data_IF_976285808813
#
_entry.id   IF_976285808813
#
_cell.length_a   1.000
_cell.length_b   1.000
_cell.length_c   1.000
_cell.angle_alpha   90.00
_cell.angle_beta   90.00
_cell.angle_gamma   90.00
#
_symmetry.space_group_name_H-M   'P 1'
#
loop_
_entity.id
_entity.type
_entity.pdbx_description
1 polymer ?
#
# COMPACT_ATOMS: atom_id res chain seq x y z
N UNK A 1 -2.76 -16.66 12.42
CA UNK A 1 -2.99 -14.86 12.90
C UNK A 1 -4.22 -14.91 13.63
N UNK A 2 -4.84 -14.50 14.39
CA UNK A 2 -5.51 -13.82 15.38
C UNK A 2 -6.59 -12.87 14.41
N UNK A 3 -5.31 -11.93 14.09
CA UNK A 3 -5.93 -10.77 13.71
C UNK A 3 -5.13 -10.03 12.20
N UNK A 4 -5.92 -10.26 10.97
CA UNK A 4 -5.32 -9.91 9.73
C UNK A 4 -4.46 -8.54 9.86
N UNK A 5 -4.88 -7.64 10.76
CA UNK A 5 -5.07 -6.33 10.63
C UNK A 5 -3.63 -5.86 11.68
N UNK A 6 -3.00 -6.91 12.51
CA UNK A 6 -1.88 -7.08 13.21
C UNK A 6 -0.25 -5.84 12.64
N UNK A 7 -0.34 -5.65 11.12
CA UNK A 7 0.50 -5.10 10.52
C UNK A 7 0.18 -3.49 10.93
N UNK A 8 -0.94 -3.03 11.58
CA UNK A 8 -1.11 -1.68 11.43
C UNK A 8 -0.60 -1.05 12.36
N UNK A 9 -0.01 -0.18 12.47
CA UNK A 9 0.90 0.99 13.15
C UNK A 9 -0.20 2.04 13.84
N UNK A 10 0.01 1.91 15.68
CA UNK A 10 -1.08 2.67 16.29
C UNK A 10 -0.86 3.71 16.02
N UNK A 11 0.41 4.37 15.37
CA UNK A 11 0.65 5.03 15.59
C UNK A 11 2.13 6.08 14.49
N UNK A 12 1.85 6.96 13.82
CA UNK A 12 2.73 6.71 12.88
C UNK A 12 4.85 7.05 13.63
N UNK A 13 5.41 6.51 12.94
CA UNK A 13 6.74 6.41 13.12
C UNK A 13 6.73 5.49 14.07
N UNK A 14 6.62 4.49 14.81
CA UNK A 14 6.08 3.35 15.85
C UNK A 14 6.80 2.12 15.37
N UNK A 15 7.07 1.14 16.60
CA UNK A 15 7.47 0.29 16.15
C UNK A 15 8.18 -0.50 14.72
N UNK A 16 8.67 -1.61 14.33
CA UNK A 16 9.71 -2.04 13.92
C UNK A 16 8.53 -2.29 12.45
N UNK A 17 7.21 -2.41 12.35
CA UNK A 17 6.71 -2.07 10.71
C UNK A 17 7.39 -1.26 9.96
N UNK A 18 8.32 -1.36 8.62
CA UNK A 18 8.79 -0.36 8.11
C UNK A 18 7.82 0.80 7.40
N UNK A 19 6.63 -0.13 6.89
CA UNK A 19 5.61 0.77 6.27
C UNK A 19 5.22 1.85 7.03
N UNK A 20 4.52 1.68 8.48
CA UNK A 20 4.22 2.62 9.40
C UNK A 20 5.15 4.16 9.14
N UNK A 21 5.83 3.68 8.84
CA UNK A 21 7.03 5.64 8.90
C UNK A 21 6.82 6.43 7.50
N UNK A 22 6.97 7.67 8.22
CA UNK A 22 7.00 8.64 6.99
C UNK A 22 8.34 8.31 6.49
N UNK A 23 8.39 9.10 5.16
CA UNK A 23 9.28 9.26 4.49
C UNK A 23 10.73 9.74 5.12
N UNK A 24 10.63 11.06 6.08
CA UNK A 24 11.34 11.59 6.45
C UNK A 24 12.33 10.75 7.69
N UNK A 25 11.65 10.37 8.18
CA UNK A 25 11.71 9.73 9.78
C UNK A 25 12.24 8.40 9.03
N UNK A 26 12.05 8.10 8.13
CA UNK A 26 12.78 6.51 7.79
C UNK A 26 14.50 7.31 7.37
N UNK A 27 14.28 8.20 6.60
CA UNK A 27 15.75 8.55 6.22
C UNK A 27 16.68 8.35 7.17
N UNK A 28 16.20 9.77 8.15
CA UNK A 28 17.27 9.59 9.68
C UNK A 28 17.58 7.78 10.01
N UNK A 29 16.86 6.72 9.34
CA UNK A 29 17.11 5.57 10.55
C UNK A 29 17.82 4.75 9.29
N UNK A 30 17.37 4.61 8.31
CA UNK A 30 18.09 4.04 6.74
C UNK A 30 19.76 4.16 6.72
N UNK A 31 20.28 3.27 6.42
CA UNK A 31 21.97 3.21 6.74
C UNK A 31 22.47 3.21 7.90
N UNK A 32 21.10 3.25 9.56
CA UNK A 32 22.07 2.76 10.85
C UNK A 32 21.08 1.88 11.24
N UNK A 33 19.45 1.45 11.12
CA UNK A 33 19.29 0.26 11.68
C UNK A 33 19.37 -0.80 10.54
N UNK A 34 19.17 -1.94 10.78
CA UNK A 34 18.62 -2.95 9.95
C UNK A 34 17.47 -3.01 9.17
N UNK A 35 17.52 -3.47 8.08
CA UNK A 35 16.29 -3.55 7.18
C UNK A 35 16.08 -5.09 6.70
N UNK A 36 15.10 -5.34 7.41
CA UNK A 36 15.02 -7.06 6.55
C UNK A 36 13.39 -7.13 5.66
N UNK A 37 13.87 -8.02 4.75
CA UNK A 37 12.58 -8.82 3.34
C UNK A 37 12.13 -9.73 4.42
N UNK A 38 11.36 -10.16 4.63
CA UNK A 38 10.87 -11.59 5.39
C UNK A 38 10.32 -12.08 4.07
N UNK A 39 10.30 -13.55 3.83
CA UNK A 39 9.51 -14.14 2.99
C UNK A 39 9.00 -15.43 4.37
N UNK A 40 7.52 -15.77 4.34
CA UNK A 40 7.06 -16.28 5.20
C UNK A 40 5.73 -17.17 4.64
N UNK A 41 5.04 -18.00 5.69
CA UNK A 41 4.35 -18.13 5.20
C UNK A 41 2.90 -17.58 5.42
N UNK A 42 1.72 -17.39 4.62
CA UNK A 42 0.57 -16.96 4.85
C UNK A 42 -0.37 -17.68 6.29
N UNK A 43 -0.40 -16.43 6.86
CA UNK A 43 -0.96 -16.65 8.46
C UNK A 43 0.40 -16.45 9.86
N UNK A 44 1.33 -16.35 9.10
CA UNK A 44 2.47 -16.09 9.99
C UNK A 44 2.15 -14.71 11.06
N UNK A 45 2.27 -14.90 12.69
CA UNK A 45 2.15 -14.22 13.12
C UNK A 45 3.27 -12.62 12.92
N UNK A 46 2.29 -11.36 13.39
CA UNK A 46 2.73 -10.36 12.88
C UNK A 46 4.33 -9.78 13.65
N UNK A 47 4.09 -10.09 15.04
CA UNK A 47 4.43 -10.20 16.31
C UNK A 47 5.81 -11.24 15.94
N UNK A 48 5.91 -12.52 15.28
CA UNK A 48 6.84 -12.70 14.74
C UNK A 48 7.76 -11.96 13.54
N UNK A 49 7.13 -11.52 12.96
CA UNK A 49 8.04 -10.54 11.69
C UNK A 49 8.60 -9.62 12.22
N UNK A 50 7.58 -8.76 12.71
CA UNK A 50 8.46 -7.42 14.01
C UNK A 50 9.33 -7.97 14.55
N UNK A 51 9.68 -9.05 15.10
CA UNK A 51 10.40 -9.46 16.26
C UNK A 51 12.02 -9.60 15.19
N UNK A 52 11.98 -9.76 14.23
CA UNK A 52 13.17 -9.84 12.88
C UNK A 52 14.13 -8.71 12.93
N UNK A 53 13.75 -7.28 12.82
CA UNK A 53 14.88 -6.62 12.81
C UNK A 53 14.45 -5.17 13.46
N UNK A 54 14.99 -4.64 13.55
CA UNK A 54 14.34 -2.60 14.14
C UNK A 54 13.42 -2.26 12.98
N UNK A 55 13.74 -2.65 11.67
CA UNK A 55 13.00 -1.92 10.13
C UNK A 55 12.40 -3.29 9.38
N UNK A 56 10.91 -3.37 9.38
CA UNK A 56 11.20 -4.99 8.60
C UNK A 56 10.23 -4.27 7.74
N UNK A 57 10.66 -4.64 6.26
CA UNK A 57 9.35 -4.72 5.37
C UNK A 57 8.09 -5.40 5.24
N UNK A 58 7.08 -5.40 4.89
CA UNK A 58 5.88 -6.11 4.95
C UNK A 58 6.47 -7.42 3.76
N UNK A 59 6.12 -8.71 4.38
CA UNK A 59 6.20 -10.05 4.35
C UNK A 59 5.87 -10.47 2.30
N UNK A 60 6.98 -11.19 1.63
CA UNK A 60 6.48 -11.80 0.58
C UNK A 60 6.06 -13.81 1.16
N UNK A 61 5.19 -14.03 0.57
CA UNK A 61 4.20 -15.25 0.62
C UNK A 61 4.60 -16.07 0.33
N UNK A 62 5.62 -17.63 0.96
CA UNK A 62 5.78 -18.70 0.38
C UNK A 62 4.62 -19.42 -0.54
N UNK A 63 3.35 -19.23 0.17
CA UNK A 63 2.04 -19.85 -0.67
C UNK A 63 1.67 -18.99 -2.50
N UNK A 64 2.71 -17.36 -2.44
CA UNK A 64 2.45 -16.95 -3.43
C UNK A 64 3.27 -16.95 -4.43
N UNK A 65 3.94 -17.58 -4.40
CA UNK A 65 5.59 -17.55 -5.16
C UNK A 65 5.61 -19.26 -5.36
N UNK A 66 6.42 -18.91 -7.18
CA UNK A 66 7.31 -19.79 -7.58
C UNK A 66 8.62 -19.18 -7.40
N UNK A 67 9.50 -20.06 -7.57
CA UNK A 67 11.53 -19.75 -7.91
C UNK A 67 11.61 -18.50 -8.44
N UNK A 68 11.01 -18.31 -9.47
CA UNK A 68 11.39 -17.24 -10.88
C UNK A 68 10.83 -16.13 -10.43
N UNK A 69 9.71 -15.94 -10.45
CA UNK A 69 9.02 -15.09 -9.03
C UNK A 69 9.00 -14.80 -8.28
N UNK A 70 9.75 -14.92 -7.47
CA UNK A 70 10.74 -14.95 -5.85
C UNK A 70 11.92 -14.59 -6.02
N UNK A 71 12.74 -15.07 -7.29
CA UNK A 71 13.41 -14.32 -7.72
C UNK A 71 13.74 -12.81 -8.28
N UNK A 72 12.99 -12.85 -9.31
CA UNK A 72 12.30 -11.52 -9.81
C UNK A 72 11.98 -10.33 -8.66
N UNK A 73 10.98 -10.74 -8.14
CA UNK A 73 10.74 -9.73 -6.75
C UNK A 73 11.49 -9.22 -5.96
N UNK A 74 12.41 -10.44 -5.45
CA UNK A 74 13.25 -10.07 -4.45
C UNK A 74 14.83 -9.27 -5.37
N UNK A 75 14.66 -9.18 -5.90
CA UNK A 75 15.64 -8.80 -6.97
C UNK A 75 15.24 -7.20 -7.40
N UNK A 76 13.67 -7.15 -7.91
CA UNK A 76 13.26 -5.83 -7.81
C UNK A 76 13.33 -4.65 -6.74
N UNK A 77 13.01 -5.68 -5.98
CA UNK A 77 12.29 -5.08 -4.55
C UNK A 77 14.48 -4.43 -3.92
N UNK A 78 15.62 -4.64 -3.70
CA UNK A 78 16.25 -5.11 -3.81
C UNK A 78 16.76 -3.56 -4.74
N UNK A 79 16.31 -3.74 -5.84
CA UNK A 79 17.04 -2.32 -6.85
C UNK A 79 16.13 -0.86 -6.40
N UNK A 80 14.86 -1.12 -6.04
CA UNK A 80 14.24 0.17 -5.49
C UNK A 80 14.72 0.52 -4.49
N UNK A 81 14.41 -0.39 -3.24
CA UNK A 81 14.97 0.11 -1.83
C UNK A 81 15.63 0.01 -0.92
N UNK A 82 16.45 0.84 0.17
CA UNK A 82 15.77 2.16 0.12
C UNK A 82 15.83 3.54 -0.55
N UNK A 83 16.60 3.50 -1.59
CA UNK A 83 16.47 4.11 -2.64
C UNK A 83 16.94 3.55 -4.20
N UNK A 84 16.38 4.16 -4.95
CA UNK A 84 16.49 3.57 -6.58
C UNK A 84 17.87 3.60 -6.44
N UNK A 85 18.32 2.36 -7.72
CA UNK A 85 20.05 2.58 -7.67
C UNK A 85 20.41 3.37 -8.28
N UNK A 86 19.41 4.21 -9.54
CA UNK A 86 19.77 5.61 -10.33
C UNK A 86 19.75 6.65 -9.35
N UNK A 87 19.15 7.02 -8.02
CA UNK A 87 19.07 8.30 -7.67
C UNK A 87 20.74 8.18 -6.93
N UNK A 88 21.36 9.43 -6.18
CA UNK A 88 22.34 9.99 -5.79
C UNK A 88 22.82 8.94 -4.96
N UNK A 89 21.81 8.71 -3.90
CA UNK A 89 21.65 7.56 -2.62
C UNK A 89 21.59 5.98 -3.13
N UNK A 90 21.97 5.99 -4.44
CA UNK A 90 21.57 4.31 -4.60
C UNK A 90 22.80 3.55 -4.03
N UNK A 91 22.90 2.39 -3.23
CA UNK A 91 23.78 1.55 -2.68
C UNK A 91 23.96 2.15 -1.59
N UNK A 92 23.44 3.12 -0.84
CA UNK A 92 23.54 3.41 0.23
C UNK A 92 23.70 2.69 1.69
N UNK A 93 22.73 1.93 1.43
CA UNK A 93 22.03 1.00 2.72
C UNK A 93 21.32 -0.65 1.62
N UNK A 94 21.30 -1.45 2.28
CA UNK A 94 20.65 -2.86 1.80
C UNK A 94 19.79 -3.37 2.41
N UNK A 95 18.54 -4.49 1.97
CA UNK A 95 17.81 -4.33 2.60
C UNK A 95 18.23 -6.40 2.62
N UNK A 96 18.51 -6.70 4.02
CA UNK A 96 18.36 -8.83 4.33
C UNK A 96 17.28 -9.13 4.04
N UNK A 97 17.59 -10.10 2.94
CA UNK A 97 16.51 -11.60 2.95
C UNK A 97 16.14 -12.26 3.82
N UNK A 98 15.16 -12.52 4.92
CA UNK A 98 15.19 -13.67 5.93
C UNK A 98 13.98 -14.70 5.66
N UNK A 99 14.51 -15.95 5.59
CA UNK A 99 13.56 -16.67 4.64
C UNK A 99 12.86 -17.47 6.04
N UNK A 100 11.55 -17.80 6.57
CA UNK A 100 11.35 -18.23 7.44
C UNK A 100 10.94 -19.32 6.93
N UNK A 101 11.45 -20.78 7.86
CA UNK A 101 10.61 -22.14 7.31
C UNK A 101 9.15 -21.64 7.21
N UNK A 102 8.55 -22.66 5.91
CA UNK A 102 7.16 -22.86 5.79
C UNK A 102 6.12 -23.47 6.45
N UNK A 103 5.16 -23.19 6.70
CA UNK A 103 4.76 -23.36 7.97
C UNK A 103 3.00 -23.59 7.74
N UNK A 104 1.90 -24.31 7.40
CA UNK A 104 0.35 -24.17 7.67
C UNK A 104 -0.28 -23.41 8.88
N UNK A 105 -0.61 -22.54 8.58
CA UNK A 105 -1.11 -21.79 9.49
C UNK A 105 -2.83 -21.53 10.00
N UNK A 106 -3.36 -22.08 10.67
CA UNK A 106 -5.09 -22.07 10.40
C UNK A 106 -5.28 -20.97 10.30
N UNK A 107 -6.61 -20.96 9.09
CA UNK A 107 -7.42 -19.74 8.68
C UNK A 107 -7.62 -18.44 9.88
N UNK A 108 -7.43 -17.29 9.06
CA UNK A 108 -7.42 -15.90 10.04
C UNK A 108 -9.01 -16.10 10.12
N UNK A 109 -9.69 -16.97 9.90
CA UNK A 109 -11.17 -16.26 10.09
C UNK A 109 -11.66 -17.77 9.93
N UNK A 110 -13.44 -17.50 9.56
CA UNK A 110 -14.66 -18.69 9.55
C UNK A 110 -13.84 -19.18 7.71
N UNK A 111 -13.88 -20.08 7.41
CA UNK A 111 -13.87 -20.64 5.71
C UNK A 111 -15.13 -20.58 4.87
N UNK A 112 -15.27 -20.68 3.80
CA UNK A 112 -16.02 -20.61 2.94
C UNK A 112 -17.56 -18.97 2.50
N UNK A 113 -16.64 -17.85 3.29
CA UNK A 113 -17.39 -16.73 3.22
C UNK A 113 -16.51 -15.86 1.90
N UNK A 114 -17.33 -14.48 1.84
CA UNK A 114 -16.35 -13.99 0.59
C UNK A 114 -15.07 -13.10 1.21
N UNK A 115 -13.92 -13.56 0.74
CA UNK A 115 -12.66 -12.95 1.21
C UNK A 115 -12.45 -11.59 0.86
N UNK A 116 -11.95 -10.77 1.78
CA UNK A 116 -11.78 -9.44 1.09
C UNK A 116 -10.37 -8.71 2.00
N UNK A 117 -9.65 -8.00 0.57
CA UNK A 117 -8.42 -7.93 0.82
C UNK A 117 -7.72 -6.72 0.14
N UNK A 118 -6.87 -6.03 0.13
CA UNK A 118 -6.56 -5.06 -0.86
C UNK A 118 -5.31 -5.42 -1.76
N UNK A 119 -5.07 -4.72 -2.66
CA UNK A 119 -3.50 -4.49 -3.18
C UNK A 119 -3.08 -3.02 -3.53
N UNK A 120 -2.49 -2.64 -2.19
CA UNK A 120 -2.06 -1.64 -2.82
C UNK A 120 -0.40 -1.26 -2.15
N UNK A 121 0.43 -0.16 -2.50
CA UNK A 121 1.32 0.38 -2.55
C UNK A 121 2.08 0.23 -0.90
N UNK A 122 1.41 -0.24 -0.22
CA UNK A 122 2.45 0.11 0.84
C UNK A 122 3.47 0.18 1.43
N UNK A 123 4.65 0.13 0.22
CA UNK A 123 6.10 0.80 0.60
C UNK A 123 6.08 1.56 -0.71
N UNK A 124 5.39 2.93 -0.53
CA UNK A 124 5.21 4.11 -1.60
C UNK A 124 5.57 5.16 -0.72
N UNK A 125 6.24 6.30 -0.74
CA UNK A 125 6.29 7.27 0.29
C UNK A 125 5.47 7.92 -0.24
N UNK A 126 4.93 8.85 1.08
CA UNK A 126 3.29 9.44 0.82
C UNK A 126 3.92 10.98 1.52
N UNK A 127 5.19 11.59 1.35
CA UNK A 127 5.65 12.91 1.87
C UNK A 127 6.21 13.06 2.74
N UNK A 128 6.24 14.08 4.01
CA UNK A 128 6.83 14.05 5.09
C UNK A 128 5.68 13.63 6.69
N UNK A 129 4.40 13.71 6.06
CA UNK A 129 3.50 13.59 7.01
C UNK A 129 2.30 12.52 7.45
N UNK A 130 2.41 11.84 6.14
CA UNK A 130 2.02 10.47 6.13
C UNK A 130 2.77 9.18 6.18
N UNK A 131 2.36 8.15 6.26
CA UNK A 131 3.38 7.23 6.35
C UNK A 131 3.47 5.90 5.26
N UNK A 132 3.93 5.49 5.38
CA UNK A 132 4.47 4.57 3.35
C UNK A 132 3.31 3.83 2.94
N UNK A 133 2.12 2.91 4.46
CA UNK A 133 1.06 2.29 4.34
C UNK A 133 -0.13 3.33 4.16
N UNK A 134 0.13 4.18 3.55
CA UNK A 134 -0.96 5.20 3.37
C UNK A 134 -2.41 4.48 2.32
N UNK A 135 -1.80 3.94 1.40
CA UNK A 135 -2.74 3.05 0.57
C UNK A 135 -3.46 2.17 1.63
N UNK A 136 -2.83 1.59 2.09
CA UNK A 136 -3.20 -0.02 2.52
C UNK A 136 -4.19 -0.05 4.09
N UNK A 137 -3.53 1.76 5.00
CA UNK A 137 -4.46 1.92 5.60
C UNK A 137 -6.19 2.60 5.42
N UNK A 138 -5.93 2.87 4.08
CA UNK A 138 -7.15 3.49 3.67
C UNK A 138 -8.34 2.14 3.50
N UNK A 139 -7.74 1.71 2.14
CA UNK A 139 -8.53 0.42 1.73
C UNK A 139 -8.55 -0.86 3.39
N UNK A 140 -7.75 -0.80 4.12
CA UNK A 140 -8.44 -1.72 5.40
C UNK A 140 -9.36 -0.83 6.40
N UNK A 141 -9.66 0.24 6.61
CA UNK A 141 -10.73 0.91 6.99
C UNK A 141 -12.09 1.04 6.41
N UNK A 142 -11.95 0.71 5.09
CA UNK A 142 -12.86 0.74 4.24
C UNK A 142 -13.42 -1.23 4.78
N UNK A 143 -12.46 -1.90 4.42
CA UNK A 143 -12.75 -3.51 4.34
C UNK A 143 -13.13 -3.75 6.17
N UNK A 144 -12.82 -2.96 6.71
CA UNK A 144 -12.95 -3.31 8.53
C UNK A 144 -14.36 -2.88 8.47
N UNK A 145 -15.04 -1.71 7.76
CA UNK A 145 -16.14 -1.12 8.06
C UNK A 145 -17.59 -2.11 7.43
N UNK A 146 -16.96 -2.83 6.16
CA UNK A 146 -17.59 -3.61 5.63
C UNK A 146 -17.92 -4.83 6.37
N UNK A 147 -16.56 -5.84 7.00
CA UNK A 147 -16.56 -6.87 7.49
C UNK A 147 -17.84 -6.63 9.03
N UNK A 148 -17.28 -5.54 9.43
CA UNK A 148 -18.43 -5.39 10.61
C UNK A 148 -20.13 -5.65 10.47
N UNK A 149 -20.17 -5.17 8.93
CA UNK A 149 -21.48 -4.42 8.54
C UNK A 149 -22.23 -6.59 8.23
N UNK A 150 -21.33 -7.15 7.84
CA UNK A 150 -21.46 -8.35 7.25
C UNK A 150 -20.69 -9.46 7.79
N UNK A 151 -21.08 -10.61 8.58
CA UNK A 151 -20.62 -11.54 9.08
C UNK A 151 -19.95 -12.60 8.03
N UNK A 152 -19.94 -13.00 7.02
CA UNK A 152 -19.92 -13.55 6.01
C UNK A 152 -19.14 -13.04 5.16
N UNK A 153 -18.04 -11.89 5.28
CA UNK A 153 -16.80 -11.19 4.75
C UNK A 153 -15.75 -11.64 5.98
N UNK A 154 -14.54 -11.92 5.35
CA UNK A 154 -13.42 -12.35 5.93
C UNK A 154 -12.11 -11.68 5.78
N UNK A 155 -11.55 -10.67 6.45
CA UNK A 155 -10.41 -9.93 6.25
C UNK A 155 -9.04 -11.02 6.00
N UNK A 156 -8.36 -10.66 4.67
CA UNK A 156 -7.17 -11.65 4.41
C UNK A 156 -6.00 -10.58 4.54
N UNK A 157 -5.04 -10.53 4.52
CA UNK A 157 -3.48 -9.48 5.06
C UNK A 157 -3.49 -8.92 3.26
N UNK A 158 -3.16 -7.67 3.25
CA UNK A 158 -3.12 -7.41 1.92
C UNK A 158 -1.70 -7.82 1.27
N UNK A 159 -1.95 -7.60 -0.24
CA UNK A 159 -0.91 -7.45 -0.77
C UNK A 159 -0.19 -6.50 -0.99
N UNK A 160 0.90 -6.52 -0.34
CA UNK A 160 1.76 -4.76 -0.20
C UNK A 160 2.66 -4.27 -1.03
N UNK A 161 2.98 -5.27 -1.89
CA UNK A 161 3.73 -4.71 -3.18
C UNK A 161 2.47 -4.78 -4.40
N UNK A 162 3.30 -3.01 -4.95
CA UNK A 162 2.05 -3.21 -6.34
C UNK A 162 3.22 -2.11 -7.47
N UNK A 163 2.87 -1.79 -8.47
CA UNK A 163 3.21 -0.98 -9.85
C UNK A 163 3.26 0.55 -9.50
N UNK A 164 4.55 1.50 -8.69
CA UNK A 164 4.35 2.86 -8.67
C UNK A 164 4.87 3.54 -10.16
N UNK A 165 3.72 4.79 -9.97
CA UNK A 165 3.77 5.55 -10.93
C UNK A 165 4.93 6.60 -11.06
N UNK A 166 5.14 7.50 -9.63
CA UNK A 166 6.07 8.75 -9.57
C UNK A 166 6.77 8.21 -8.03
N UNK A 167 6.75 6.87 -7.54
CA UNK A 167 7.60 7.04 -6.40
C UNK A 167 8.95 7.09 -5.77
N UNK A 168 9.76 6.28 -7.20
CA UNK A 168 11.27 5.92 -6.85
C UNK A 168 11.58 7.05 -7.10
N UNK A 169 11.73 8.20 -7.59
CA UNK A 169 12.61 9.61 -7.41
C UNK A 169 12.69 9.92 -5.67
N UNK A 170 11.85 9.93 -5.06
CA UNK A 170 11.54 10.43 -3.55
C UNK A 170 12.24 9.09 -2.40
N UNK A 171 12.47 7.88 -3.22
CA UNK A 171 13.23 6.90 -2.30
C UNK A 171 12.20 6.45 -1.32
N UNK A 172 12.48 5.36 -0.36
CA UNK A 172 11.58 4.75 0.17
C UNK A 172 10.63 4.10 -0.03
N UNK A 173 10.76 3.78 -2.29
CA UNK A 173 9.46 3.27 -2.15
C UNK A 173 9.45 2.42 -2.97
N UNK A 174 8.63 1.23 -3.53
CA UNK A 174 8.87 0.16 -4.25
C UNK A 174 7.84 -0.26 -5.48
N UNK A 175 8.60 -0.53 -6.61
CA UNK A 175 8.10 -0.67 -7.55
C UNK A 175 7.57 -2.13 -8.32
N UNK A 176 7.26 -3.75 -8.00
CA UNK A 176 7.38 -4.37 -8.82
C UNK A 176 6.83 -4.52 -10.26
N UNK A 177 6.41 -3.89 -11.09
CA UNK A 177 6.26 -2.99 -12.13
C UNK A 177 5.03 -4.13 -12.29
N UNK A 178 3.93 -3.90 -13.53
CA UNK A 178 2.99 -4.49 -13.85
C UNK A 178 2.82 -6.11 -14.09
N UNK A 179 3.69 -6.65 -15.03
CA UNK A 179 4.27 -8.34 -15.06
C UNK A 179 4.38 -8.88 -14.00
N UNK A 180 4.94 -8.10 -12.85
CA UNK A 180 5.32 -9.38 -11.76
C UNK A 180 4.65 -8.64 -10.84
N UNK A 181 3.62 -7.88 -10.89
CA UNK A 181 2.37 -7.54 -9.93
C UNK A 181 1.37 -8.59 -10.41
N UNK A 182 0.76 -8.92 -11.89
CA UNK A 182 -0.15 -9.78 -12.32
C UNK A 182 0.11 -10.92 -11.98
N UNK A 183 1.42 -11.26 -11.89
CA UNK A 183 1.59 -13.20 -11.07
C UNK A 183 2.02 -12.83 -9.79
N UNK A 184 1.83 -11.92 -9.00
CA UNK A 184 2.28 -11.89 -7.58
C UNK A 184 0.58 -11.64 -6.81
N UNK A 185 -0.16 -11.53 -7.50
CA UNK A 185 -1.78 -11.08 -7.21
C UNK A 185 -2.28 -12.51 -7.67
N UNK A 186 -1.90 -12.73 -8.78
CA UNK A 186 -2.12 -14.46 -9.64
C UNK A 186 -1.82 -15.67 -8.36
N UNK A 187 -0.68 -16.14 -8.19
CA UNK A 187 -0.22 -16.50 -6.67
C UNK A 187 -0.99 -16.11 -5.64
N UNK A 188 -1.14 -15.04 -4.92
CA UNK A 188 -1.38 -14.37 -3.58
C UNK A 188 -3.18 -15.13 -3.67
N UNK A 189 -3.91 -14.98 -4.96
CA UNK A 189 -5.44 -14.96 -4.67
C UNK A 189 -5.41 -16.55 -4.34
N UNK A 190 -4.81 -17.17 -5.13
CA UNK A 190 -4.74 -18.74 -5.49
C UNK A 190 -4.53 -19.52 -3.90
N UNK A 191 -3.41 -19.10 -3.33
CA UNK A 191 -2.87 -19.27 -1.67
C UNK A 191 -4.03 -19.13 -0.79
N UNK A 192 -4.69 -17.81 -1.48
CA UNK A 192 -6.25 -17.14 -0.43
C UNK A 192 -7.09 -18.64 -0.24
N UNK A 193 -7.23 -18.83 -1.43
CA UNK A 193 -8.85 -19.94 -2.01
C UNK A 193 -7.48 -21.10 -1.17
N UNK A 194 -6.32 -22.05 -1.09
CA UNK A 194 -6.57 -22.79 -1.23
C UNK A 194 -6.12 -22.64 0.59
N UNK A 195 -6.13 -21.37 1.36
CA UNK A 195 -6.09 -21.16 3.05
C UNK A 195 -7.64 -20.55 3.37
N UNK A 196 -8.53 -20.29 2.67
CA UNK A 196 -9.65 -19.70 2.82
C UNK A 196 -10.94 -20.23 2.51
N UNK A 197 -10.74 -21.17 1.27
CA UNK A 197 -11.78 -21.37 0.82
C UNK A 197 -13.10 -20.77 0.41
N UNK A 198 -12.72 -19.41 -0.41
CA UNK A 198 -13.45 -18.56 -0.41
C UNK A 198 -15.10 -18.63 -1.52
N UNK A 199 -15.92 -18.51 -1.09
CA UNK A 199 -17.12 -18.54 -2.75
C UNK A 199 -16.67 -17.18 -3.53
N UNK A 200 -16.26 -16.34 -3.18
CA UNK A 200 -15.60 -14.93 -3.52
C UNK A 200 -14.59 -14.25 -3.54
N UNK A 201 -14.12 -13.12 -4.30
CA UNK A 201 -13.21 -12.33 -3.46
C UNK A 201 -13.60 -10.84 -3.69
N UNK A 202 -13.61 -10.13 -2.73
CA UNK A 202 -13.92 -8.64 -2.78
C UNK A 202 -12.14 -7.97 -2.74
N UNK A 203 -11.59 -7.52 -3.84
CA UNK A 203 -10.73 -6.89 -3.64
C UNK A 203 -10.10 -5.30 -4.08
N UNK A 204 -9.87 -4.51 -3.68
CA UNK A 204 -9.81 -2.98 -3.02
C UNK A 204 -8.23 -2.71 -3.47
N UNK A 205 -8.32 -1.34 -3.80
CA UNK A 205 -7.26 -0.17 -4.02
C UNK A 205 -7.38 0.80 -4.09
N UNK A 206 -6.25 1.72 -3.67
CA UNK A 206 -6.77 3.11 -3.84
C UNK A 206 -5.71 3.84 -4.61
N UNK A 207 -4.76 3.01 -4.97
CA UNK A 207 -3.41 3.65 -5.66
C UNK A 207 -4.03 4.27 -7.29
N UNK A 208 -3.43 5.29 -7.55
CA UNK A 208 -3.74 6.12 -8.70
C UNK A 208 -3.03 5.83 -10.02
N UNK A 209 -2.55 4.64 -10.19
CA UNK A 209 -2.32 3.88 -11.29
C UNK A 209 -3.51 3.59 -12.15
N UNK A 210 -3.09 3.71 -13.60
CA UNK A 210 -4.27 2.87 -14.24
C UNK A 210 -3.83 1.74 -14.51
N UNK A 211 -2.49 1.58 -14.75
CA UNK A 211 -1.75 0.50 -14.80
C UNK A 211 -1.54 -0.23 -14.12
N UNK A 212 -1.87 -0.38 -12.51
CA UNK A 212 -1.95 -0.88 -11.60
C UNK A 212 -3.00 -1.95 -11.73
N UNK A 213 -4.31 -1.11 -11.30
CA UNK A 213 -5.95 -1.97 -11.50
C UNK A 213 -5.48 -2.58 -12.48
N UNK A 214 -5.45 -2.52 -14.27
CA UNK A 214 -5.25 -3.13 -15.07
C UNK A 214 -4.32 -4.53 -14.71
N UNK A 215 -3.12 -4.66 -13.70
CA UNK A 215 -2.47 -5.57 -13.61
C UNK A 215 -2.87 -6.43 -12.42
N UNK A 216 -3.78 -5.64 -11.40
CA UNK A 216 -4.47 -6.35 -10.61
C UNK A 216 -5.87 -7.64 -11.08
N UNK A 217 -6.61 -7.05 -12.00
CA UNK A 217 -7.75 -7.35 -12.97
C UNK A 217 -7.22 -8.65 -13.23
N UNK A 218 -5.89 -8.11 -13.62
CA UNK A 218 -5.37 -9.46 -15.24
C UNK A 218 -5.04 -10.76 -13.75
N UNK A 219 -4.57 -10.63 -13.02
CA UNK A 219 -4.28 -11.48 -12.06
C UNK A 219 -5.48 -11.85 -11.47
N UNK A 220 -6.23 -11.63 -11.05
CA UNK A 220 -7.76 -12.05 -10.38
C UNK A 220 -8.11 -12.93 -11.57
N UNK A 221 -8.07 -12.30 -12.65
CA UNK A 221 -8.52 -13.09 -13.91
C UNK A 221 -7.90 -14.31 -13.94
N UNK A 222 -6.66 -14.38 -13.74
CA UNK A 222 -5.91 -15.90 -13.63
C UNK A 222 -6.26 -16.72 -12.74
N UNK A 223 -6.60 -15.76 -11.55
CA UNK A 223 -6.61 -17.10 -10.49
C UNK A 223 -7.64 -18.13 -10.88
N UNK A 224 -7.67 -18.68 -9.32
CA UNK A 224 -8.71 -20.48 -9.48
C UNK A 224 -9.75 -19.55 -8.34
N UNK A 225 -10.11 -18.10 -7.86
CA UNK A 225 -11.52 -17.70 -7.64
C UNK A 225 -12.10 -17.57 -8.56
N UNK A 226 -13.31 -18.09 -9.24
CA UNK A 226 -14.11 -17.56 -10.08
C UNK A 226 -15.11 -16.53 -9.92
N UNK A 227 -15.08 -16.08 -8.95
CA UNK A 227 -16.06 -15.03 -8.82
C UNK A 227 -15.63 -14.00 -8.02
N UNK A 228 -15.27 -12.95 -8.03
CA UNK A 228 -15.03 -11.75 -7.56
C UNK A 228 -15.48 -10.02 -8.68
N UNK A 229 -15.03 -9.34 -7.39
CA UNK A 229 -15.08 -7.56 -7.24
C UNK A 229 -14.36 -6.73 -7.28
N UNK A 230 -13.79 -6.23 -8.15
CA UNK A 230 -12.68 -5.41 -7.59
C UNK A 230 -12.89 -3.70 -7.46
N UNK A 231 -12.49 -3.08 -6.92
CA UNK A 231 -12.87 -1.85 -6.58
C UNK A 231 -11.51 -0.38 -6.54
N UNK A 232 -11.64 0.54 -7.43
CA UNK A 232 -10.76 1.28 -7.12
C UNK A 232 -11.52 2.03 -6.09
N UNK A 233 -11.06 2.26 -4.99
CA UNK A 233 -12.16 3.06 -3.50
C UNK A 233 -12.09 4.79 -3.81
N UNK A 234 -11.04 5.24 -5.00
CA UNK A 234 -11.03 6.76 -4.84
C UNK A 234 -11.33 7.20 -6.29
N UNK A 235 -12.68 6.09 -6.85
CA UNK A 235 -13.25 6.81 -7.46
C UNK A 235 -14.24 7.91 -7.54
N UNK A 236 -15.14 7.53 -6.56
CA UNK A 236 -16.49 8.69 -6.17
C UNK A 236 -15.73 9.81 -5.57
N UNK A 237 -14.04 9.84 -5.46
CA UNK A 237 -13.53 11.50 -5.18
C UNK A 237 -13.20 11.66 -6.41
N UNK A 238 -12.90 11.45 -7.37
CA UNK A 238 -11.80 11.98 -8.86
C UNK A 238 -12.26 13.69 -8.34
N UNK A 239 -13.45 14.28 -8.32
CA UNK A 239 -14.02 15.71 -8.97
C UNK A 239 -13.51 16.39 -7.40
N UNK A 240 -13.33 15.57 -6.63
CA UNK A 240 -12.37 16.23 -5.21
C UNK A 240 -10.74 16.11 -5.07
N UNK A 241 -10.46 14.97 -5.63
CA UNK A 241 -8.71 14.92 -6.40
C UNK A 241 -8.32 15.03 -7.27
N UNK A 242 -8.40 14.32 -8.43
CA UNK A 242 -7.65 14.36 -9.52
C UNK A 242 -8.08 15.41 -10.74
N UNK A 243 -9.22 15.55 -10.56
CA UNK A 243 -9.81 16.88 -11.24
C UNK A 243 -9.24 17.74 -10.43
N UNK A 244 -8.85 18.41 -9.26
CA UNK A 244 -8.36 19.44 -8.38
C UNK A 244 -6.49 19.27 -8.31
N UNK A 245 -5.74 18.40 -9.17
CA UNK A 245 -4.68 17.97 -8.98
C UNK A 245 -3.85 17.29 -7.74
N UNK A 246 -5.07 17.18 -6.68
CA UNK A 246 -4.08 16.19 -5.70
C UNK A 246 -4.43 14.97 -6.23
N UNK A 247 -3.10 14.10 -6.38
CA UNK A 247 -2.84 13.04 -6.46
C UNK A 247 -2.24 11.65 -5.53
N UNK A 248 -1.51 12.48 -4.70
CA UNK A 248 -0.38 11.48 -4.30
C UNK A 248 0.34 12.25 -3.22
N UNK A 249 -0.06 11.93 -1.64
CA UNK A 249 0.03 12.84 -0.56
C UNK A 249 -0.63 14.22 -0.25
N UNK A 250 -1.63 14.67 -1.19
CA UNK A 250 -2.35 15.81 -0.83
C UNK A 250 -3.58 15.66 0.16
N UNK A 251 -4.30 16.70 -0.24
CA UNK A 251 -5.48 16.82 0.52
C UNK A 251 -6.37 16.07 1.07
N UNK A 252 -6.48 15.12 0.31
CA UNK A 252 -7.69 13.54 0.74
C UNK A 252 -7.02 12.33 1.09
N UNK A 253 -6.00 12.47 1.07
CA UNK A 253 -5.13 11.41 1.48
C UNK A 253 -4.67 11.80 3.04
N UNK A 254 -4.89 12.90 3.25
CA UNK A 254 -4.13 13.56 4.48
C UNK A 254 -5.34 13.49 5.41
N UNK A 255 -6.93 13.91 4.78
CA UNK A 255 -7.82 14.28 5.14
C UNK A 255 -8.72 12.69 5.16
N UNK A 256 -8.88 11.39 4.72
CA UNK A 256 -8.67 10.18 4.84
C UNK A 256 -8.19 9.44 6.26
N UNK A 257 -6.49 9.86 6.34
CA UNK A 257 -6.02 9.04 7.13
C UNK A 257 -5.87 10.12 8.83
N UNK A 258 -6.21 11.24 8.55
CA UNK A 258 -6.38 11.96 9.81
C UNK A 258 -7.91 11.57 10.69
N UNK A 259 -8.68 11.35 9.83
CA UNK A 259 -10.29 10.97 10.14
C UNK A 259 -10.00 9.51 10.32
N UNK A 260 -9.32 8.54 9.72
CA UNK A 260 -9.39 7.20 10.05
C UNK A 260 -8.15 7.09 11.69
N UNK A 261 -7.28 7.62 12.04
CA UNK A 261 -6.77 7.98 12.95
C UNK A 261 -5.38 8.98 13.04
N UNK A 262 -6.01 9.97 13.60
CA UNK A 262 -5.02 11.08 14.11
C UNK A 262 -3.38 11.06 14.36
N UNK A 263 -3.44 9.58 15.20
CA UNK A 263 -1.88 9.62 15.26
C UNK A 263 -0.94 8.69 14.57
N UNK A 264 -1.96 8.72 13.15
CA UNK A 264 -1.30 7.96 11.92
C UNK A 264 -0.83 9.50 11.04
N UNK A 265 -0.81 10.35 11.14
CA UNK A 265 -0.70 11.84 10.91
C UNK A 265 0.89 12.40 11.84
N UNK A 266 1.46 13.10 11.06
CA UNK A 266 3.10 13.30 11.63
C UNK A 266 3.01 14.66 12.35
N UNK A 267 2.56 14.85 13.63
CA UNK A 267 2.28 15.73 13.83
C UNK A 267 3.40 17.29 14.32
N UNK A 268 4.58 16.58 14.39
CA UNK A 268 5.55 17.50 13.63
C UNK A 268 5.61 18.58 12.13
N UNK A 269 5.12 17.49 10.98
CA UNK A 269 4.93 18.27 10.12
C UNK A 269 3.20 18.94 9.86
N UNK A 270 2.06 18.12 10.20
CA UNK A 270 0.97 18.37 9.73
C UNK A 270 0.05 18.86 11.18
N UNK A 271 -0.45 20.09 10.87
CA UNK A 271 -0.58 20.54 10.27
C UNK A 271 0.24 21.86 10.13
N UNK A 272 1.58 22.28 11.19
CA UNK A 272 1.69 23.27 11.15
C UNK A 272 2.83 23.68 10.44
N UNK A 273 3.45 22.72 9.67
CA UNK A 273 4.33 22.94 8.55
C UNK A 273 3.62 23.43 7.38
N UNK A 274 2.38 23.42 7.52
CA UNK A 274 1.97 23.15 5.71
C UNK A 274 2.51 24.03 4.87
N UNK A 275 2.78 25.00 5.45
CA UNK A 275 3.56 26.54 3.41
C UNK A 275 5.04 25.51 3.42
N UNK A 276 5.53 25.02 4.18
CA UNK A 276 6.80 24.29 4.05
C UNK A 276 6.46 23.09 3.13
N UNK A 277 5.86 22.28 3.24
CA UNK A 277 5.15 20.70 2.54
C UNK A 277 4.92 21.74 1.06
N UNK A 278 3.96 22.86 1.22
CA UNK A 278 3.20 23.97 -0.54
C UNK A 278 4.50 24.08 -1.05
N UNK A 279 5.45 24.36 -0.13
CA UNK A 279 7.09 25.45 -0.80
C UNK A 279 7.80 23.67 -1.71
N UNK A 280 7.27 22.57 -1.41
CA UNK A 280 8.21 21.20 -1.76
C UNK A 280 7.29 20.73 -2.37
N UNK A 281 6.21 20.99 -2.34
CA UNK A 281 5.38 19.74 -3.33
C UNK A 281 5.96 19.90 -4.59
N UNK A 282 5.40 18.88 -5.47
CA UNK A 282 5.38 18.85 -7.20
C UNK A 282 4.13 18.95 -7.53
N UNK A 283 3.96 19.65 -8.81
CA UNK A 283 2.30 19.77 -9.23
C UNK A 283 2.09 18.61 -10.26
N UNK A 284 1.05 17.92 -10.13
CA UNK A 284 0.32 16.85 -10.92
C UNK A 284 0.88 16.99 -12.75
N UNK A 285 0.96 18.31 -12.99
CA UNK A 285 1.15 18.30 -14.62
C UNK A 285 2.65 18.35 -14.69
N UNK A 286 3.68 18.69 -13.81
CA UNK A 286 5.26 18.10 -14.03
C UNK A 286 5.17 16.55 -13.19
N UNK A 287 4.34 16.00 -12.67
CA UNK A 287 5.01 14.27 -12.42
C UNK A 287 4.13 13.80 -13.48
N UNK A 288 3.33 13.70 -14.67
CA UNK A 288 2.86 13.47 -15.47
C UNK A 288 3.78 13.59 -16.45
N UNK A 289 4.40 14.84 -16.96
CA UNK A 289 5.22 14.98 -17.80
C UNK A 289 6.40 14.61 -18.02
N UNK A 290 7.18 14.08 -16.60
CA UNK A 290 8.36 13.44 -16.44
C UNK A 290 8.30 12.03 -15.76
N UNK A 291 6.88 11.82 -15.81
CA UNK A 291 6.55 10.33 -15.31
C UNK A 291 7.54 8.91 -16.66
N UNK A 292 7.56 9.59 -18.13
CA UNK A 292 8.14 8.58 -19.11
C UNK A 292 9.87 8.92 -19.35
N UNK A 293 10.41 9.86 -18.25
CA UNK A 293 11.99 9.93 -18.16
C UNK A 293 12.58 10.23 -16.97
N UNK A 294 12.73 8.81 -16.44
CA UNK A 294 13.13 8.84 -14.90
C UNK A 294 14.11 9.67 -14.44
N UNK A 295 15.28 9.50 -15.24
CA UNK A 295 16.14 10.07 -15.20
C UNK A 295 15.88 11.37 -15.02
N UNK A 296 15.58 12.27 -15.91
CA UNK A 296 15.23 13.94 -15.73
C UNK A 296 14.20 14.03 -14.33
N UNK A 297 13.57 12.73 -14.32
CA UNK A 297 12.61 12.95 -12.84
C UNK A 297 13.30 13.04 -11.40
N UNK A 298 14.63 12.03 -11.48
CA UNK A 298 15.62 12.15 -10.38
C UNK A 298 15.85 13.39 -10.72
N UNK A 299 16.57 14.23 -10.89
CA UNK A 299 17.57 14.99 -11.20
C UNK A 299 16.22 16.07 -10.59
N UNK A 300 15.29 16.19 -11.08
CA UNK A 300 14.26 17.69 -10.63
C UNK A 300 13.98 17.38 -9.27
N UNK A 301 13.80 15.93 -8.77
CA UNK A 301 13.51 15.80 -7.25
C UNK A 301 14.94 16.33 -6.59
N UNK A 302 16.01 15.77 -6.75
CA UNK A 302 16.98 15.86 -5.92
C UNK A 302 17.86 17.21 -5.90
N UNK A 303 17.85 17.87 -7.34
CA UNK A 303 18.07 19.11 -6.99
C UNK A 303 17.17 20.36 -6.56
N UNK A 304 15.51 20.13 -6.63
CA UNK A 304 14.76 21.16 -5.48
C UNK A 304 14.50 20.44 -4.12
N UNK A 305 14.85 19.52 -4.25
CA UNK A 305 14.74 18.64 -2.76
C UNK A 305 13.35 18.35 -2.55
N UNK A 306 12.52 18.33 -3.59
CA UNK A 306 10.63 18.29 -3.58
C UNK A 306 10.56 16.90 -2.47
N UNK A 307 9.24 16.81 -1.72
CA UNK A 307 9.26 16.03 -0.77
C UNK A 307 8.22 15.18 -0.85
N UNK A 308 8.05 14.99 -1.85
CA UNK A 308 7.17 13.39 -2.19
C UNK A 308 5.34 14.05 -2.53
N UNK A 309 5.08 14.80 -2.42
CA UNK A 309 3.63 15.12 -2.39
C UNK A 309 3.66 15.64 -4.07
N UNK A 310 2.48 14.95 -4.31
CA UNK A 310 2.02 15.48 -5.84
C UNK A 310 1.27 16.24 -6.08
N UNK A 311 0.78 17.33 -5.56
CA UNK A 311 -0.13 18.38 -5.66
C UNK A 311 -1.06 18.52 -4.93
N UNK A 312 -1.56 19.31 -4.71
CA UNK A 312 -3.42 19.22 -4.07
C UNK A 312 -3.33 19.08 -2.68
N UNK A 313 -2.07 19.20 -1.77
CA UNK A 313 -2.21 19.51 -0.43
C UNK A 313 -3.12 20.67 0.08
N UNK A 314 -3.16 21.73 -0.43
CA UNK A 314 -4.11 22.57 -0.46
C UNK A 314 -6.04 22.50 -0.40
N UNK A 315 -6.14 21.33 -1.19
CA UNK A 315 -7.14 21.53 -1.42
C UNK A 315 -8.41 20.27 0.57
N UNK A 316 -6.96 20.12 1.28
CA UNK A 316 -7.31 19.88 2.47
C UNK A 316 -8.37 20.72 3.47
N UNK A 317 -8.71 21.83 2.79
CA UNK A 317 -9.25 22.97 3.62
C UNK A 317 -10.60 22.69 3.16
N UNK A 318 -10.82 21.92 1.78
CA UNK A 318 -11.92 21.87 1.29
C UNK A 318 -13.18 20.39 1.25
N UNK A 319 -12.62 19.87 1.86
CA UNK A 319 -13.13 18.86 2.20
C UNK A 319 -13.02 17.65 3.41
N UNK A 320 -14.02 16.85 4.15
CA UNK A 320 -14.02 16.26 5.57
C UNK A 320 -13.66 14.81 5.13
N UNK A 321 -13.17 14.32 6.14
CA UNK A 321 -12.07 12.86 5.88
C UNK A 321 -13.70 11.92 5.86
N UNK A 322 -14.66 12.28 6.95
CA UNK A 322 -16.13 11.31 7.25
C UNK A 322 -16.79 11.71 6.08
N UNK A 323 -17.13 12.34 5.20
CA UNK A 323 -17.65 12.49 4.16
C UNK A 323 -17.29 12.08 2.69
N UNK A 324 -15.46 12.14 2.78
CA UNK A 324 -14.78 11.07 2.01
C UNK A 324 -15.22 9.50 2.17
N UNK A 325 -14.99 9.02 3.42
CA UNK A 325 -15.01 7.74 3.73
C UNK A 325 -16.36 7.12 3.28
N UNK A 326 -17.42 8.37 4.07
CA UNK A 326 -19.05 7.66 3.42
C UNK A 326 -19.45 7.40 2.45
N UNK A 327 -18.70 8.48 1.43
CA UNK A 327 -18.23 8.08 -0.30
C UNK A 327 -17.78 6.83 -0.87
N UNK A 328 -17.12 6.55 -0.56
CA UNK A 328 -16.05 5.11 -0.79
C UNK A 328 -17.14 4.30 0.26
N UNK A 329 -17.51 4.34 1.36
CA UNK A 329 -18.47 3.29 1.73
C UNK A 329 -19.89 2.93 1.19
N UNK A 330 -20.11 4.00 -0.02
CA UNK A 330 -21.39 3.80 -0.64
C UNK A 330 -21.28 3.32 -1.88
N UNK A 331 -20.58 2.99 -3.06
CA UNK A 331 -20.10 2.21 -3.75
C UNK A 331 -19.49 1.10 -3.21
N UNK A 332 -18.71 0.93 -2.15
CA UNK A 332 -18.13 -0.60 -1.89
C UNK A 332 -18.99 -1.21 -1.30
N UNK A 333 -20.27 -0.81 -0.34
CA UNK A 333 -21.94 -1.61 -0.29
C UNK A 333 -21.97 -2.00 -1.26
N UNK A 334 -22.26 -1.50 -2.04
CA UNK A 334 -23.24 -1.99 -3.71
C UNK A 334 -22.21 -3.07 -4.18
N UNK A 335 -21.20 -2.67 -4.22
CA UNK A 335 -19.86 -3.82 -4.84
C UNK A 335 -20.15 -5.19 -4.09
N UNK A 336 -19.72 -5.33 -2.86
CA UNK A 336 -19.86 -6.44 -1.86
C UNK A 336 -21.48 -7.06 -1.49
N UNK A 337 -22.42 -6.22 -1.65
CA UNK A 337 -23.85 -7.08 -1.59
C UNK A 337 -24.00 -8.34 -3.25
N UNK A 338 -23.26 -7.46 -4.01
CA UNK A 338 -23.50 -8.67 -5.46
C UNK A 338 -22.43 -9.59 -5.26
N UNK A 339 -21.73 -9.77 -4.38
CA UNK A 339 -21.23 -10.65 -4.04
C UNK A 339 -21.10 -11.74 -2.62
N UNK A 340 -22.29 -11.40 -1.93
CA UNK A 340 -22.88 -12.09 -0.71
C UNK A 340 -23.99 -13.07 -1.63
N UNK A 341 -23.95 -13.90 -0.77
CA UNK A 341 -25.11 -15.33 -1.36
C UNK A 341 -26.54 -14.30 -0.59
N UNK A 342 -27.63 -14.76 -2.40
CA UNK A 342 -28.45 -14.67 -1.97
C UNK A 342 -29.73 -15.46 -1.07
N UNK A 343 -29.89 -14.60 0.07
CA UNK A 343 -30.53 -15.79 1.00
C UNK A 343 -31.95 -16.27 0.58
#
# INVERSE_FOLDING_TARGET
MDNPLAWRPQAINTGNWLAGYSLNALRERVGTDRIVLPICSLGTPAEELTGLAPLVLPPLYHEALDDELRVALVSRITECFPFYHETSRGGESSVELIELPARAHPACGPTGGVVAFSVDTAVEEHGPHLPLATDTLQSYAVLERLASEHPGVVLAPPVDYGQLTWGLPFGMSIDITAPLLTRYVTGYTNAIADWLEPTAAYVVDVHGSIVHRAAIQDGLAASRIGRWSFRWLHDPLVALSGDRGDQHAGGVETALIEFINPALVDAAWWPSRREELLAKQMSLEDAVRLSSDLPTFIERVESERLNGIVGGLENYDAIDGADLMERILGVSRTDLAALLPTG
#
